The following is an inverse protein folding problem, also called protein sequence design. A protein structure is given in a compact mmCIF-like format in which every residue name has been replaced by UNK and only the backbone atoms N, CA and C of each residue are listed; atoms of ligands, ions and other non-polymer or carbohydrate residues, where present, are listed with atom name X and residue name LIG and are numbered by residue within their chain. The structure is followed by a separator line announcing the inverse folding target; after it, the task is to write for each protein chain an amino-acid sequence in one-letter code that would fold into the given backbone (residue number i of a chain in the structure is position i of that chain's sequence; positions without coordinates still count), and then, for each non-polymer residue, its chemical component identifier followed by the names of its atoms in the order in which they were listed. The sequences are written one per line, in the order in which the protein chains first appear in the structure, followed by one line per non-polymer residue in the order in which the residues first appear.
data_IF_286714594221
#
_entry.id   IF_286714594221
#
_cell.length_a   1.000
_cell.length_b   1.000
_cell.length_c   1.000
_cell.angle_alpha   90.00
_cell.angle_beta   90.00
_cell.angle_gamma   90.00
#
_symmetry.space_group_name_H-M   'P 1'
#
loop_
_entity.id
_entity.type
_entity.pdbx_description
1 polymer ?
#
# COMPACT_ATOMS: atom_id res chain seq x y z
N UNK A 1 -45.75 3.63 -11.83
CA UNK A 1 -45.21 1.73 -11.97
C UNK A 1 -43.62 2.51 -10.90
N UNK A 2 -43.42 1.93 -9.60
CA UNK A 2 -42.37 2.15 -8.92
C UNK A 2 -41.19 0.87 -9.34
N UNK A 3 -40.46 1.17 -9.57
CA UNK A 3 -39.16 0.15 -9.56
C UNK A 3 -38.55 -0.03 -8.47
N UNK A 4 -38.53 -1.10 -7.45
CA UNK A 4 -38.05 -1.45 -6.08
C UNK A 4 -36.57 -1.80 -6.91
N UNK A 5 -35.54 -1.17 -7.12
CA UNK A 5 -33.96 -1.54 -7.00
C UNK A 5 -33.74 -2.57 -5.31
N UNK A 6 -33.82 -3.67 -5.60
CA UNK A 6 -33.15 -4.71 -4.83
C UNK A 6 -32.00 -4.80 -4.41
N UNK A 7 -31.52 -4.54 -3.71
CA UNK A 7 -29.73 -4.59 -3.41
C UNK A 7 -29.34 -5.80 -3.68
N UNK A 8 -27.49 -5.65 -4.13
CA UNK A 8 -26.68 -6.84 -3.88
C UNK A 8 -25.46 -5.86 -3.36
N UNK A 9 -25.46 -5.58 -1.81
CA UNK A 9 -24.74 -5.19 -1.13
C UNK A 9 -23.71 -6.64 -0.99
N UNK A 10 -22.55 -6.07 -1.76
CA UNK A 10 -21.45 -7.15 -1.64
C UNK A 10 -20.70 -6.98 -0.17
N UNK A 11 -21.18 -7.22 0.94
CA UNK A 11 -20.07 -7.19 2.17
C UNK A 11 -18.71 -7.57 2.20
N UNK A 12 -18.02 -6.92 1.47
CA UNK A 12 -16.16 -7.20 1.25
C UNK A 12 -16.36 -7.38 2.86
N UNK A 13 -15.93 -8.74 3.77
CA UNK A 13 -15.70 -8.98 4.75
C UNK A 13 -13.74 -8.74 4.75
N UNK A 14 -13.19 -7.79 4.99
CA UNK A 14 -12.02 -7.44 5.27
C UNK A 14 -11.77 -8.26 6.68
N UNK A 15 -11.17 -9.71 6.22
CA UNK A 15 -10.56 -9.85 6.99
C UNK A 15 -9.01 -9.56 7.47
N UNK A 16 -8.92 -8.44 8.62
CA UNK A 16 -7.99 -8.00 8.75
C UNK A 16 -7.26 -9.03 9.90
N UNK A 17 -6.06 -9.64 9.09
CA UNK A 17 -5.28 -10.44 9.81
C UNK A 17 -4.57 -9.90 10.86
N UNK A 18 -4.78 -10.09 12.37
CA UNK A 18 -4.41 -9.36 13.59
C UNK A 18 -2.84 -9.61 13.99
N UNK A 19 -1.84 -9.31 13.25
CA UNK A 19 -0.58 -9.41 13.81
C UNK A 19 -0.82 -9.73 15.28
N UNK A 20 -0.05 -10.63 16.09
CA UNK A 20 0.44 -11.06 17.37
C UNK A 20 1.27 -9.60 17.91
N UNK A 21 0.68 -9.70 19.38
CA UNK A 21 1.10 -8.67 20.08
C UNK A 21 3.14 -8.81 20.18
N UNK A 22 3.44 -7.59 19.94
CA UNK A 22 4.44 -7.59 20.05
C UNK A 22 5.07 -5.94 21.31
N UNK A 23 6.72 -6.28 21.62
CA UNK A 23 6.99 -4.74 22.60
C UNK A 23 7.54 -4.32 21.37
N UNK A 24 7.24 -3.09 21.53
CA UNK A 24 7.72 -1.65 20.88
C UNK A 24 8.45 -0.97 21.42
N UNK A 25 9.36 -0.26 21.36
CA UNK A 25 10.49 0.49 21.72
C UNK A 25 10.32 2.25 21.08
N UNK A 26 10.41 3.09 21.94
CA UNK A 26 11.20 4.91 21.50
C UNK A 26 12.12 4.49 20.45
N UNK A 27 12.52 5.61 19.84
CA UNK A 27 14.15 5.44 18.87
C UNK A 27 14.95 5.16 20.23
N UNK A 28 15.37 6.22 20.99
CA UNK A 28 16.16 5.91 22.50
C UNK A 28 16.07 4.56 22.97
N UNK A 29 15.27 4.22 23.10
CA UNK A 29 14.66 2.52 24.04
C UNK A 29 14.41 3.14 25.13
N UNK A 30 13.78 4.36 25.41
CA UNK A 30 13.84 5.01 26.78
C UNK A 30 12.61 4.22 27.39
N UNK A 31 11.42 4.09 26.55
CA UNK A 31 9.75 4.24 26.46
C UNK A 31 10.01 2.36 25.61
N UNK A 32 8.77 1.68 26.04
CA UNK A 32 8.51 0.22 25.45
C UNK A 32 7.12 0.32 26.11
N UNK A 33 6.39 -0.57 24.97
CA UNK A 33 4.77 -0.67 25.53
C UNK A 33 4.38 -1.85 24.44
N UNK A 34 3.54 -3.02 24.90
CA UNK A 34 2.72 -3.93 24.21
C UNK A 34 2.19 -3.53 23.33
N UNK A 35 1.67 -4.24 22.35
CA UNK A 35 0.63 -3.95 20.77
C UNK A 35 1.09 -4.70 19.73
N UNK A 36 -0.10 -4.91 19.26
CA UNK A 36 -0.53 -5.10 17.45
C UNK A 36 -0.19 -4.38 16.67
N UNK A 37 0.86 -4.37 15.48
CA UNK A 37 0.43 -3.62 14.16
C UNK A 37 -0.97 -4.04 13.83
N UNK A 38 -1.26 -2.59 13.01
CA UNK A 38 -2.52 -2.59 12.60
C UNK A 38 -2.69 -2.09 11.18
N UNK A 39 -1.86 -1.28 10.49
CA UNK A 39 -1.32 -0.62 9.20
C UNK A 39 -0.31 -0.06 9.40
N UNK A 40 -0.05 -0.07 7.95
CA UNK A 40 1.33 1.10 7.21
C UNK A 40 0.80 1.73 6.81
N UNK A 41 0.99 3.44 6.69
CA UNK A 41 0.39 3.97 5.80
C UNK A 41 1.65 5.37 5.86
N UNK A 42 2.55 5.15 4.63
CA UNK A 42 3.48 5.54 4.19
C UNK A 42 4.70 5.87 5.54
N UNK A 43 4.89 7.09 5.86
CA UNK A 43 5.97 7.09 7.12
C UNK A 43 5.08 6.75 8.79
N UNK A 44 3.66 6.10 8.66
CA UNK A 44 3.71 6.25 9.63
C UNK A 44 2.99 4.61 9.82
N UNK A 45 2.54 4.37 10.94
CA UNK A 45 1.95 2.88 11.67
C UNK A 45 0.98 3.39 12.67
N UNK A 46 0.21 2.08 12.26
CA UNK A 46 -0.97 2.28 13.66
C UNK A 46 -1.03 0.80 14.34
N UNK A 47 -0.51 1.09 15.38
CA UNK A 47 -0.78 0.02 16.44
C UNK A 47 -2.06 0.07 17.56
N UNK A 48 -2.38 -0.95 17.67
CA UNK A 48 -3.76 -1.66 18.44
C UNK A 48 -2.81 -2.01 20.26
N UNK A 49 -3.30 -1.14 21.08
CA UNK A 49 -2.59 -0.83 22.48
C UNK A 49 -3.30 -2.36 23.25
N UNK A 50 -2.76 -2.88 24.19
CA UNK A 50 -3.57 -3.63 25.27
C UNK A 50 -4.57 -3.20 25.69
N UNK A 51 -4.82 -1.98 26.27
CA UNK A 51 -6.08 -1.51 26.27
C UNK A 51 -7.29 -1.24 25.48
N UNK A 52 -6.84 -1.37 24.06
CA UNK A 52 -7.62 -1.98 23.14
C UNK A 52 -7.75 -0.23 22.23
N UNK A 53 -7.09 0.70 22.13
CA UNK A 53 -6.90 1.79 21.88
C UNK A 53 -6.39 1.73 20.44
N UNK A 54 -6.34 2.45 19.36
CA UNK A 54 -5.17 2.28 18.19
C UNK A 54 -4.46 3.54 18.23
N UNK A 55 -3.30 3.79 18.28
CA UNK A 55 -2.30 4.48 18.57
C UNK A 55 -1.67 4.82 17.07
N UNK A 56 -1.19 6.06 16.20
CA UNK A 56 -0.53 6.58 15.44
C UNK A 56 0.66 6.69 15.57
N UNK A 57 2.07 6.29 14.85
CA UNK A 57 3.65 6.26 15.13
C UNK A 57 4.25 6.30 14.23
N UNK A 58 4.78 7.57 14.03
CA UNK A 58 5.92 7.51 13.03
C UNK A 58 7.56 6.96 13.25
N UNK A 59 7.42 5.97 12.00
CA UNK A 59 8.28 4.81 12.11
C UNK A 59 9.50 4.94 12.48
N UNK A 60 9.64 6.26 11.99
CA UNK A 60 11.55 7.27 12.83
C UNK A 60 11.46 7.08 14.21
N UNK A 61 10.34 7.66 14.52
CA UNK A 61 10.50 7.46 16.13
C UNK A 61 10.42 5.97 17.00
N UNK A 62 10.56 4.74 16.28
CA UNK A 62 10.76 3.66 16.99
C UNK A 62 11.97 3.32 17.03
N UNK A 63 12.63 2.70 17.60
CA UNK A 63 14.01 2.01 17.82
C UNK A 63 14.22 1.28 16.61
N UNK A 64 15.80 1.42 16.11
CA UNK A 64 15.66 0.42 14.76
C UNK A 64 15.75 -0.57 14.62
N UNK A 65 16.08 -1.65 15.58
CA UNK A 65 15.18 -2.84 15.65
C UNK A 65 13.41 -3.25 14.86
N UNK A 66 13.03 -2.39 15.44
CA UNK A 66 11.10 -2.28 15.17
C UNK A 66 11.62 -1.84 13.60
N UNK A 67 12.00 -0.78 13.29
CA UNK A 67 12.13 -0.41 11.82
C UNK A 67 12.48 -1.30 11.53
N UNK A 68 13.60 -2.27 11.23
CA UNK A 68 13.81 -3.23 10.47
C UNK A 68 12.52 -4.47 10.28
N UNK A 69 12.36 -4.76 11.29
CA UNK A 69 11.02 -5.50 11.25
C UNK A 69 9.99 -5.18 10.65
N UNK A 70 9.94 -4.20 10.72
CA UNK A 70 8.32 -3.24 9.91
C UNK A 70 8.73 -3.56 8.64
N UNK A 71 10.18 -3.39 7.74
CA UNK A 71 9.89 -3.63 6.58
C UNK A 71 10.08 -5.28 5.95
N UNK A 72 10.62 -6.09 6.90
CA UNK A 72 10.72 -7.24 6.69
C UNK A 72 9.03 -7.65 7.12
N UNK A 73 8.40 -7.53 7.38
CA UNK A 73 6.90 -8.04 7.67
C UNK A 73 5.87 -7.12 7.07
N UNK A 74 5.96 -6.14 7.25
CA UNK A 74 5.41 -4.96 6.33
C UNK A 74 5.84 -3.88 5.81
N UNK A 75 6.50 -4.20 4.47
CA UNK A 75 7.25 -3.59 3.61
C UNK A 75 6.25 -2.53 3.25
N UNK A 76 6.78 -1.12 3.09
CA UNK A 76 6.16 0.32 2.47
C UNK A 76 5.37 -0.59 1.05
N UNK A 77 4.06 -0.12 1.19
CA UNK A 77 3.34 -0.15 -0.07
C UNK A 77 5.24 0.41 -1.00
N UNK A 78 5.51 -0.15 -2.29
CA UNK A 78 5.91 0.68 -2.93
C UNK A 78 4.77 1.24 -3.50
N UNK A 79 4.72 2.66 -3.67
CA UNK A 79 4.18 3.44 -4.59
C UNK A 79 5.09 2.99 -5.90
N UNK A 80 4.03 2.54 -6.38
CA UNK A 80 4.93 2.40 -8.05
C UNK A 80 4.17 3.72 -8.71
N UNK A 81 5.07 4.81 -8.46
CA UNK A 81 5.02 5.65 -9.13
C UNK A 81 4.67 5.57 -10.33
N UNK A 82 3.26 5.72 -10.78
CA UNK A 82 2.85 4.95 -11.96
C UNK A 82 3.37 5.81 -13.21
N UNK A 83 3.37 4.71 -13.73
CA UNK A 83 3.91 4.74 -15.26
C UNK A 83 3.78 6.10 -16.11
N UNK A 84 2.62 6.35 -15.40
CA UNK A 84 2.71 7.91 -16.05
C UNK A 84 3.12 8.93 -15.73
N UNK A 85 3.86 9.13 -14.25
CA UNK A 85 4.64 9.98 -13.09
C UNK A 85 6.06 9.91 -14.26
N UNK A 86 6.66 9.53 -14.82
CA UNK A 86 8.03 9.39 -15.67
C UNK A 86 7.79 10.36 -16.82
N UNK A 87 6.06 10.74 -17.24
CA UNK A 87 6.08 11.13 -18.16
C UNK A 87 6.01 12.71 -18.17
N UNK A 88 6.69 13.54 -19.08
CA UNK A 88 7.49 14.70 -19.05
C UNK A 88 6.64 15.81 -19.83
N UNK A 89 6.35 16.67 -19.69
CA UNK A 89 5.58 18.01 -20.71
C UNK A 89 6.54 18.07 -21.28
N UNK A 90 6.35 17.91 -22.99
CA UNK A 90 7.51 18.34 -23.98
C UNK A 90 8.14 16.76 -24.79
N UNK A 91 7.83 15.32 -23.93
CA UNK A 91 8.19 14.18 -24.65
C UNK A 91 7.68 13.95 -25.96
N UNK A 92 8.08 13.38 -26.97
CA UNK A 92 7.93 12.62 -28.38
C UNK A 92 7.23 11.85 -27.83
N UNK A 93 6.00 11.42 -29.10
CA UNK A 93 5.81 9.81 -29.13
C UNK A 93 6.53 8.81 -28.60
N UNK A 94 7.30 8.91 -29.35
CA UNK A 94 8.66 7.82 -29.24
C UNK A 94 8.86 7.52 -27.76
N UNK A 95 9.19 8.92 -27.00
CA UNK A 95 9.66 8.69 -26.09
C UNK A 95 8.58 8.42 -24.63
N UNK A 96 8.13 9.01 -24.77
CA UNK A 96 6.88 8.24 -23.75
C UNK A 96 6.21 6.78 -23.82
N UNK A 97 6.45 6.46 -25.06
CA UNK A 97 6.00 4.88 -25.79
C UNK A 97 7.39 3.87 -24.99
N UNK A 98 8.42 4.45 -24.99
CA UNK A 98 9.63 4.26 -24.58
C UNK A 98 9.77 3.91 -22.87
N UNK A 99 8.90 4.73 -22.30
CA UNK A 99 9.03 5.40 -21.07
C UNK A 99 7.81 4.06 -20.34
N UNK A 100 6.77 3.79 -21.45
CA UNK A 100 5.73 2.91 -20.98
C UNK A 100 5.92 2.00 -20.75
N UNK A 101 6.55 1.30 -21.87
CA UNK A 101 7.02 -0.03 -22.63
C UNK A 101 8.27 -0.75 -21.36
N UNK A 102 8.81 -0.05 -20.76
CA UNK A 102 9.64 -0.10 -19.91
C UNK A 102 9.21 -0.65 -18.59
N UNK A 103 7.84 0.12 -18.10
CA UNK A 103 7.55 -0.48 -16.58
C UNK A 103 6.38 -1.70 -16.80
N UNK A 104 6.74 -2.33 -16.25
CA UNK A 104 6.03 -3.66 -16.37
C UNK A 104 4.69 -3.95 -15.96
N UNK A 105 3.59 -2.92 -16.01
CA UNK A 105 2.16 -2.57 -16.03
C UNK A 105 1.47 -2.46 -16.99
N UNK A 106 2.08 -2.45 -18.09
CA UNK A 106 1.27 -2.50 -19.39
C UNK A 106 1.44 -3.62 -20.17
N UNK A 107 0.65 -4.31 -20.16
CA UNK A 107 0.71 -5.82 -21.08
C UNK A 107 -0.07 -4.83 -22.41
N UNK A 108 0.88 -5.29 -23.45
CA UNK A 108 0.09 -4.36 -25.05
C UNK A 108 -0.40 -5.43 -25.22
N UNK A 109 -1.99 -4.71 -25.53
CA UNK A 109 -2.87 -5.92 -26.33
C UNK A 109 -2.33 -6.28 -27.35
N UNK A 110 -2.02 -7.29 -27.85
CA UNK A 110 -1.32 -7.57 -29.22
C UNK A 110 -2.78 -6.79 -29.79
N UNK A 111 -2.48 -6.33 -31.00
CA UNK A 111 -3.36 -6.00 -32.44
C UNK A 111 -3.86 -7.05 -32.62
N UNK A 112 -4.88 -7.49 -32.46
CA UNK A 112 -5.68 -8.45 -33.34
C UNK A 112 -5.85 -7.46 -34.26
N UNK A 113 -5.21 -8.38 -35.89
CA UNK A 113 -5.56 -7.90 -36.88
C UNK A 113 -7.01 -8.01 -37.25
N UNK A 114 -7.98 -7.70 -37.12
CA UNK A 114 -9.73 -6.92 -37.96
C UNK A 114 -9.69 -6.49 -38.97
N UNK A 115 -8.32 -6.41 -39.79
CA UNK A 115 -8.76 -6.33 -40.92
C UNK A 115 -8.35 -7.35 -42.01
N UNK A 116 -8.65 -8.53 -42.60
CA UNK A 116 -8.31 -9.36 -43.41
C UNK A 116 -9.73 -9.91 -44.17
N UNK A 117 -9.70 -9.42 -45.10
CA UNK A 117 -10.54 -10.23 -47.03
C UNK A 117 -11.71 -9.59 -46.35
#
# INVERSE_FOLDING_TARGET
MSLRIVAFSLLATVLSATAAPRTWKSADGSKSFLGEFVSREGPQISIKTADGKTATLAIAKLHPDDQQWLNAHHPAETVSTGVFDDLEFGDTREKAYAKLRKSQLVEPQAESNVFGS
#
